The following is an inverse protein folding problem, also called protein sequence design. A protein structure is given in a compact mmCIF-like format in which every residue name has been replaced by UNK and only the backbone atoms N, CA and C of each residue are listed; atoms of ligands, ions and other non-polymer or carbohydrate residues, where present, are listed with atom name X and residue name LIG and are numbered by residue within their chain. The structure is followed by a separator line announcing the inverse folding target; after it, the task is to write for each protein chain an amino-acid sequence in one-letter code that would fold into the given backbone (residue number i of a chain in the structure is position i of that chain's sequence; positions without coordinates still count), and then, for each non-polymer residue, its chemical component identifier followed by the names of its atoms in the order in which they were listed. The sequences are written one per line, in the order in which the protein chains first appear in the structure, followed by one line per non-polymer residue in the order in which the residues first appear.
data_IF_784068792144
#
_entry.id   IF_784068792144
#
_cell.length_a   1.000
_cell.length_b   1.000
_cell.length_c   1.000
_cell.angle_alpha   90.00
_cell.angle_beta   90.00
_cell.angle_gamma   90.00
#
_symmetry.space_group_name_H-M   'P 1'
#
loop_
_entity.id
_entity.type
_entity.pdbx_description
1 polymer ?
#
# COMPACT_ATOMS: atom_id res chain seq x y z
N UNK A 1 -15.03 -19.78 18.46
CA UNK A 1 -16.27 -19.58 18.58
C UNK A 1 -16.25 -21.26 19.35
N UNK A 2 -17.15 -21.56 20.34
CA UNK A 2 -17.34 -22.42 20.53
C UNK A 2 -18.66 -23.04 20.45
N UNK A 3 -18.70 -24.12 20.13
CA UNK A 3 -19.51 -24.77 19.24
C UNK A 3 -20.17 -26.37 20.97
N UNK A 4 -21.63 -25.58 21.38
CA UNK A 4 -22.27 -26.57 22.26
C UNK A 4 -23.81 -26.87 21.80
N UNK A 5 -24.04 -27.77 22.60
CA UNK A 5 -25.39 -28.71 22.32
C UNK A 5 -26.56 -27.47 23.08
N UNK A 6 -27.68 -27.16 22.13
CA UNK A 6 -29.08 -25.86 22.65
C UNK A 6 -29.15 -26.59 24.04
N UNK A 7 -29.08 -27.46 24.26
CA UNK A 7 -30.11 -27.88 26.03
C UNK A 7 -28.45 -28.08 27.13
N UNK A 8 -27.62 -27.81 26.55
CA UNK A 8 -25.96 -27.94 27.60
C UNK A 8 -25.47 -26.30 26.86
N UNK A 9 -25.68 -25.12 27.15
CA UNK A 9 -24.32 -24.44 26.94
C UNK A 9 -23.81 -24.27 27.85
N UNK A 10 -22.55 -25.04 27.21
CA UNK A 10 -20.94 -24.96 28.27
C UNK A 10 -20.72 -23.12 28.28
N UNK A 11 -19.97 -22.40 29.08
CA UNK A 11 -19.11 -21.45 28.68
C UNK A 11 -17.80 -21.90 28.07
N UNK A 12 -17.72 -20.90 27.54
CA UNK A 12 -16.64 -20.60 26.11
C UNK A 12 -14.93 -21.30 27.30
N UNK A 13 -14.05 -22.24 26.45
CA UNK A 13 -12.81 -22.31 27.52
C UNK A 13 -12.37 -20.77 26.94
N UNK A 14 -11.33 -20.85 28.64
CA UNK A 14 -10.46 -19.62 28.93
C UNK A 14 -9.19 -19.89 27.90
N UNK A 15 -8.75 -18.59 27.88
CA UNK A 15 -7.40 -18.60 26.78
C UNK A 15 -7.29 -18.16 24.87
N UNK A 16 -9.21 -18.71 24.48
CA UNK A 16 -9.26 -17.87 23.43
C UNK A 16 -9.04 -16.46 23.24
N UNK A 17 -8.44 -16.07 22.64
CA UNK A 17 -8.32 -14.53 21.69
C UNK A 17 -8.60 -14.38 20.22
N UNK A 18 -9.66 -13.78 19.88
CA UNK A 18 -9.61 -13.29 18.56
C UNK A 18 -8.75 -12.92 17.98
N UNK A 19 -8.18 -13.41 16.92
CA UNK A 19 -7.27 -12.79 15.77
C UNK A 19 -7.52 -11.65 15.95
N UNK A 20 -6.32 -10.38 15.56
CA UNK A 20 -6.32 -8.63 16.18
C UNK A 20 -5.37 -8.30 14.72
N UNK A 21 -5.99 -7.48 13.75
CA UNK A 21 -5.36 -7.41 12.51
C UNK A 21 -4.56 -6.59 12.74
N UNK A 22 -3.68 -6.26 12.29
CA UNK A 22 -2.40 -5.70 12.12
C UNK A 22 -2.07 -4.82 10.84
N UNK A 23 -2.89 -5.35 9.36
CA UNK A 23 -2.75 -4.61 8.49
C UNK A 23 -4.16 -4.41 8.14
N UNK A 24 -4.41 -3.10 7.53
CA UNK A 24 -5.63 -2.29 6.89
C UNK A 24 -5.46 -2.10 5.74
N UNK A 25 -6.40 -2.55 4.89
CA UNK A 25 -6.58 -2.14 3.16
C UNK A 25 -7.61 -1.72 2.58
N UNK A 26 -8.28 -0.76 2.38
CA UNK A 26 -9.62 -0.29 1.65
C UNK A 26 -9.75 -1.45 0.40
N UNK A 27 -11.14 -1.94 -0.05
CA UNK A 27 -11.80 -2.75 -0.84
C UNK A 27 -12.50 -1.75 -1.84
N UNK A 28 -12.59 -1.50 -3.08
CA UNK A 28 -13.42 -1.20 -3.63
C UNK A 28 -14.11 -1.68 -5.10
N UNK A 29 -15.35 -2.05 -5.22
CA UNK A 29 -15.73 -2.21 -6.25
C UNK A 29 -15.50 -1.65 -7.57
N UNK A 30 -14.72 -1.99 -8.79
CA UNK A 30 -14.25 -0.68 -9.78
C UNK A 30 -15.80 -0.61 -10.20
N UNK A 31 -16.47 -0.67 -10.45
CA UNK A 31 -18.37 -0.46 -10.60
C UNK A 31 -19.15 -0.70 -8.95
N UNK A 32 -19.19 0.81 -9.12
CA UNK A 32 -20.54 0.84 -7.76
C UNK A 32 -21.73 0.15 -7.89
N UNK A 33 -22.12 -0.56 -8.82
CA UNK A 33 -23.21 -2.06 -9.20
C UNK A 33 -22.81 -3.10 -8.45
N UNK A 34 -21.73 -2.95 -8.45
CA UNK A 34 -20.49 -4.52 -8.13
C UNK A 34 -20.71 -4.12 -6.28
N UNK A 35 -21.21 -3.00 -5.78
CA UNK A 35 -21.15 -3.25 -4.49
C UNK A 35 -21.53 -4.08 -3.61
N UNK A 36 -22.86 -4.29 -4.06
CA UNK A 36 -23.72 -5.54 -3.29
C UNK A 36 -23.34 -6.94 -3.10
N UNK A 37 -22.89 -6.98 -4.17
CA UNK A 37 -21.57 -8.84 -4.52
C UNK A 37 -20.76 -8.24 -4.12
N UNK A 38 -19.57 -7.53 -4.00
CA UNK A 38 -18.83 -7.47 -3.26
C UNK A 38 -18.84 -7.59 -1.67
N UNK A 39 -20.22 -6.88 -0.89
CA UNK A 39 -20.65 -7.60 0.52
C UNK A 39 -20.63 -8.94 0.56
N UNK A 40 -21.35 -9.98 -0.21
CA UNK A 40 -21.68 -10.83 -0.39
C UNK A 40 -20.63 -11.96 -0.38
N UNK A 41 -19.45 -11.34 -1.24
CA UNK A 41 -18.28 -12.36 -1.30
C UNK A 41 -17.69 -11.93 -0.23
N UNK A 42 -17.50 -10.81 0.52
CA UNK A 42 -16.58 -10.50 1.63
C UNK A 42 -17.38 -10.77 3.05
N UNK A 43 -18.70 -11.34 3.24
CA UNK A 43 -19.25 -12.54 4.14
C UNK A 43 -19.26 -14.03 4.29
N UNK A 44 -19.17 -13.96 2.41
CA UNK A 44 -18.82 -15.96 2.80
C UNK A 44 -17.61 -15.95 2.88
N UNK A 45 -16.09 -14.87 2.47
CA UNK A 45 -15.24 -15.25 3.10
C UNK A 45 -14.89 -15.36 4.45
N UNK A 46 -15.76 -14.25 5.32
CA UNK A 46 -15.48 -14.26 6.72
C UNK A 46 -16.15 -15.49 7.31
N UNK A 47 -16.93 -16.31 6.28
CA UNK A 47 -17.47 -17.38 7.42
C UNK A 47 -16.26 -18.53 7.15
N UNK A 48 -15.10 -18.56 6.15
CA UNK A 48 -14.30 -19.69 5.92
C UNK A 48 -13.02 -19.31 6.68
N UNK A 49 -12.95 -17.63 7.15
CA UNK A 49 -11.83 -16.94 7.78
C UNK A 49 -12.20 -16.22 8.71
N UNK A 50 -12.19 -16.94 9.93
CA UNK A 50 -12.55 -16.11 11.42
C UNK A 50 -11.72 -14.91 11.54
N UNK A 51 -10.36 -14.48 11.26
CA UNK A 51 -9.41 -13.78 11.04
C UNK A 51 -9.49 -12.65 10.34
N UNK A 52 -10.31 -12.85 9.63
CA UNK A 52 -10.93 -11.45 8.29
C UNK A 52 -11.92 -11.10 8.93
N UNK A 53 -11.71 -9.38 9.06
CA UNK A 53 -12.50 -8.49 9.44
C UNK A 53 -12.96 -6.91 8.86
N UNK A 54 -13.81 -6.96 8.62
CA UNK A 54 -14.44 -5.49 7.85
C UNK A 54 -15.29 -4.89 8.11
N UNK A 55 -15.54 -3.71 7.26
CA UNK A 55 -16.52 -2.58 7.74
C UNK A 55 -17.02 -1.93 6.49
N UNK A 56 -17.98 -1.22 6.58
CA UNK A 56 -18.49 -0.27 5.45
C UNK A 56 -17.46 0.83 5.34
N UNK A 57 -16.72 1.58 4.19
CA UNK A 57 -16.02 2.46 4.04
C UNK A 57 -16.64 3.08 2.39
N UNK A 58 -16.51 4.65 3.02
CA UNK A 58 -16.90 5.69 2.05
C UNK A 58 -15.70 6.60 1.95
N UNK A 59 -14.99 6.57 0.55
CA UNK A 59 -14.21 7.66 0.17
C UNK A 59 -14.91 8.52 -1.43
N UNK A 60 -14.84 9.79 -1.23
CA UNK A 60 -15.15 11.10 -1.99
C UNK A 60 -14.97 10.62 -3.96
N UNK A 61 -13.54 10.15 -3.71
CA UNK A 61 -12.86 9.69 -5.44
C UNK A 61 -13.50 8.24 -5.78
N UNK A 62 -13.23 7.27 -4.85
CA UNK A 62 -13.72 5.52 -4.90
C UNK A 62 -14.67 4.99 -5.09
N UNK A 63 -15.91 5.93 -4.41
CA UNK A 63 -17.05 5.88 -3.81
C UNK A 63 -17.37 4.94 -2.44
N UNK A 64 -18.23 3.96 -2.60
CA UNK A 64 -18.77 2.32 -1.47
C UNK A 64 -17.20 1.48 -1.23
N UNK A 65 -16.98 1.14 -0.66
CA UNK A 65 -16.57 0.00 -0.25
C UNK A 65 -16.28 -0.67 1.20
N UNK A 66 -15.09 -1.19 1.46
CA UNK A 66 -15.33 -1.84 2.28
C UNK A 66 -13.75 -1.99 2.96
N UNK A 67 -13.54 -1.43 4.27
CA UNK A 67 -11.89 -1.38 5.60
C UNK A 67 -12.16 -2.60 5.49
N UNK A 68 -10.86 -3.69 5.25
CA UNK A 68 -10.67 -4.96 5.51
C UNK A 68 -9.63 -4.95 6.56
N UNK A 69 -9.68 -5.62 7.70
CA UNK A 69 -8.58 -6.03 8.86
C UNK A 69 -7.69 -7.15 8.40
N UNK A 70 -6.09 -7.33 8.78
CA UNK A 70 -5.54 -8.60 7.70
C UNK A 70 -4.50 -8.88 8.68
N UNK A 71 -4.27 -10.04 8.83
CA UNK A 71 -2.98 -10.56 9.95
C UNK A 71 -1.32 -10.14 9.46
N UNK A 72 -1.42 -9.85 8.19
CA UNK A 72 -0.49 -9.34 7.92
C UNK A 72 -0.62 -9.21 6.00
N UNK A 73 0.54 -9.23 5.13
CA UNK A 73 0.52 -8.90 3.77
C UNK A 73 0.30 -10.17 2.92
N UNK A 74 0.63 -11.14 3.36
CA UNK A 74 -0.03 -12.32 2.88
C UNK A 74 -1.22 -12.79 3.07
N UNK A 75 -1.70 -12.31 4.11
CA UNK A 75 -3.09 -12.62 4.55
C UNK A 75 -3.86 -11.71 3.25
N UNK A 76 -3.69 -10.01 3.14
CA UNK A 76 -4.63 -9.80 2.45
C UNK A 76 -4.28 -9.85 0.56
N UNK A 77 -2.71 -10.72 0.15
CA UNK A 77 -2.77 -11.27 -0.81
C UNK A 77 -3.53 -12.23 -1.11
N UNK A 78 -3.97 -13.37 -0.22
CA UNK A 78 -4.61 -14.41 -0.30
C UNK A 78 -6.04 -14.28 -0.45
N UNK A 79 -6.54 -13.08 0.52
CA UNK A 79 -7.81 -12.86 0.11
C UNK A 79 -8.35 -11.99 -1.36
N UNK A 80 -6.88 -11.05 -1.23
CA UNK A 80 -7.47 -10.64 -3.07
C UNK A 80 -7.27 -11.26 -3.91
N UNK A 81 -6.88 -12.37 -4.30
CA UNK A 81 -6.95 -13.83 -4.77
C UNK A 81 -7.70 -14.59 -5.19
N UNK A 82 -8.48 -14.32 -3.46
CA UNK A 82 -10.01 -14.93 -3.73
C UNK A 82 -11.11 -14.55 -4.26
N UNK A 83 -11.14 -13.00 -4.10
CA UNK A 83 -11.92 -12.50 -4.36
C UNK A 83 -12.14 -12.17 -5.64
N UNK A 84 -11.18 -12.77 -6.39
CA UNK A 84 -10.63 -12.50 -7.74
C UNK A 84 -11.14 -13.79 -8.43
N UNK A 85 -10.66 -14.43 -8.16
CA UNK A 85 -10.75 -16.17 -8.77
C UNK A 85 -12.18 -16.49 -8.64
N UNK A 86 -12.73 -16.56 -7.14
CA UNK A 86 -13.75 -17.42 -6.49
C UNK A 86 -14.61 -16.56 -6.99
N UNK A 87 -14.99 -15.02 -7.46
CA UNK A 87 -15.85 -14.15 -7.18
C UNK A 87 -16.13 -13.62 -8.70
N UNK A 88 -14.95 -13.22 -9.27
CA UNK A 88 -14.82 -12.84 -10.79
C UNK A 88 -15.37 -11.36 -10.61
N UNK A 89 -14.92 -11.00 -9.63
CA UNK A 89 -15.00 -9.38 -9.14
C UNK A 89 -13.61 -8.36 -9.42
N UNK A 90 -13.83 -7.33 -10.16
CA UNK A 90 -13.00 -6.48 -10.34
C UNK A 90 -13.32 -5.64 -9.21
N UNK A 91 -11.65 -5.22 -8.52
CA UNK A 91 -11.20 -4.70 -7.40
C UNK A 91 -10.39 -3.52 -7.46
N UNK A 92 -10.62 -2.35 -6.69
CA UNK A 92 -9.43 -1.09 -6.45
C UNK A 92 -8.84 -1.61 -4.94
N UNK A 93 -8.01 -2.27 -4.67
CA UNK A 93 -7.49 -2.40 -3.27
C UNK A 93 -6.48 -0.78 -2.87
N UNK A 94 -6.41 -0.20 -1.81
CA UNK A 94 -5.53 0.29 -1.23
C UNK A 94 -3.92 -0.20 -0.78
N UNK A 95 -3.39 0.82 -0.99
CA UNK A 95 -2.23 0.58 -0.43
C UNK A 95 -1.83 -0.26 1.08
N UNK A 96 -1.87 -1.27 1.94
CA UNK A 96 -1.80 -1.30 2.79
C UNK A 96 -1.47 -0.67 3.68
N UNK A 97 -1.73 -0.32 5.09
CA UNK A 97 -1.50 0.57 6.08
C UNK A 97 -1.67 -0.37 7.73
N UNK A 98 -1.14 0.57 8.56
CA UNK A 98 -1.10 0.01 9.73
C UNK A 98 -2.19 1.31 10.75
N UNK A 99 -2.63 1.23 12.03
CA UNK A 99 -3.32 1.99 12.60
C UNK A 99 -2.57 3.06 13.14
N UNK A 100 -2.59 4.52 12.90
CA UNK A 100 -2.25 5.82 13.15
C UNK A 100 -3.34 6.53 14.26
N UNK A 101 -2.52 6.56 15.66
CA UNK A 101 -3.80 7.72 16.79
C UNK A 101 -2.98 9.28 16.36
N UNK A 102 -3.64 9.79 15.82
CA UNK A 102 -3.59 10.92 15.40
C UNK A 102 -4.20 12.30 16.46
N UNK A 103 -3.35 13.04 17.22
CA UNK A 103 -3.51 14.42 18.13
C UNK A 103 -3.92 15.48 17.09
N UNK A 104 -4.51 16.16 16.92
CA UNK A 104 -4.63 17.22 16.43
C UNK A 104 -4.60 18.78 17.12
N UNK A 105 -4.33 19.63 16.72
CA UNK A 105 -3.86 21.00 17.31
C UNK A 105 -5.08 21.05 17.87
N UNK A 106 -6.28 21.00 17.92
CA UNK A 106 -7.52 21.05 18.22
C UNK A 106 -7.78 20.26 19.72
N UNK A 107 -6.86 19.38 20.45
CA UNK A 107 -7.31 18.46 21.19
C UNK A 107 -7.99 17.18 20.62
N UNK A 108 -8.56 17.44 19.60
CA UNK A 108 -9.44 15.97 19.38
C UNK A 108 -8.52 14.81 18.90
N UNK A 109 -8.68 13.82 19.59
CA UNK A 109 -7.72 12.39 19.19
C UNK A 109 -8.77 11.74 17.73
N UNK A 110 -7.90 10.97 16.70
CA UNK A 110 -8.83 10.16 15.62
C UNK A 110 -8.09 9.09 15.55
N UNK A 111 -8.51 7.49 15.30
CA UNK A 111 -7.95 6.42 15.02
C UNK A 111 -8.17 6.72 13.95
N UNK A 112 -6.60 6.40 12.88
CA UNK A 112 -6.86 6.27 11.58
C UNK A 112 -6.61 4.69 10.95
N UNK A 113 -6.92 4.41 10.08
CA UNK A 113 -6.58 3.15 9.05
C UNK A 113 -6.40 3.19 7.68
N UNK A 114 -6.65 3.87 7.25
CA UNK A 114 -7.07 4.08 5.76
C UNK A 114 -5.82 5.60 5.91
N UNK A 115 -4.45 5.60 4.96
CA UNK A 115 -3.86 7.04 4.48
C UNK A 115 -4.77 7.70 4.25
N UNK A 116 -5.70 7.76 3.20
CA UNK A 116 -6.03 8.73 2.33
C UNK A 116 -6.89 9.54 3.21
N UNK A 117 -6.91 9.08 4.35
CA UNK A 117 -7.87 9.98 5.40
C UNK A 117 -7.06 10.45 6.56
N UNK A 118 -5.37 10.57 6.56
CA UNK A 118 -4.55 11.19 7.18
C UNK A 118 -4.25 12.52 7.05
N UNK A 119 -4.46 12.96 8.13
CA UNK A 119 -5.04 14.69 7.83
C UNK A 119 -3.41 15.41 7.41
N UNK A 120 -3.48 16.70 6.95
CA UNK A 120 -2.72 17.40 6.86
C UNK A 120 -1.64 17.82 8.03
N UNK A 121 -0.47 17.73 7.54
CA UNK A 121 0.88 18.46 8.83
C UNK A 121 0.39 19.14 9.92
N UNK A 122 -0.10 20.49 8.91
CA UNK A 122 -0.48 21.66 9.52
C UNK A 122 -1.58 21.63 11.21
N UNK A 123 -2.59 20.35 10.69
CA UNK A 123 -3.30 20.05 11.54
C UNK A 123 -2.87 19.20 12.94
N UNK A 124 -2.04 18.54 12.34
CA UNK A 124 -1.53 17.46 13.39
C UNK A 124 -0.42 18.33 14.66
N UNK A 125 -0.95 17.66 16.13
CA UNK A 125 0.25 17.80 17.36
C UNK A 125 0.93 16.95 17.41
N UNK A 126 0.80 15.68 17.37
CA UNK A 126 1.44 14.40 17.26
C UNK A 126 0.58 13.26 16.70
N UNK A 127 1.59 12.44 16.18
CA UNK A 127 1.51 10.78 15.74
C UNK A 127 1.50 9.91 16.37
N UNK A 128 1.16 8.83 16.96
CA UNK A 128 1.52 7.61 17.56
C UNK A 128 1.04 6.15 16.57
N UNK A 129 1.74 5.69 16.34
CA UNK A 129 2.20 4.34 15.58
C UNK A 129 2.57 2.83 16.38
N UNK A 130 1.75 1.77 16.33
CA UNK A 130 2.22 0.80 16.92
C UNK A 130 3.60 0.09 16.63
N UNK A 131 4.49 -0.12 17.90
CA UNK A 131 5.69 -0.69 17.89
C UNK A 131 5.69 -2.28 18.20
N UNK A 132 6.87 -2.73 17.35
CA UNK A 132 6.57 -4.49 17.89
C UNK A 132 8.04 -4.67 18.82
N UNK A 133 8.03 -5.66 19.59
CA UNK A 133 9.36 -6.39 19.58
C UNK A 133 9.72 -7.41 19.12
N UNK A 134 10.45 -7.75 18.67
CA UNK A 134 10.83 -8.43 17.38
C UNK A 134 12.45 -9.27 17.93
N UNK A 135 12.36 -10.83 17.41
CA UNK A 135 13.46 -11.57 18.15
C UNK A 135 13.87 -12.51 16.66
N UNK A 136 15.17 -11.63 16.49
CA UNK A 136 15.62 -12.73 14.94
C UNK A 136 16.77 -13.70 15.70
N UNK A 137 16.51 -14.81 15.19
CA UNK A 137 17.36 -15.74 14.79
C UNK A 137 18.50 -16.01 13.48
N UNK A 138 19.66 -15.98 14.15
CA UNK A 138 20.59 -16.17 12.61
C UNK A 138 21.99 -16.70 12.99
N UNK A 139 22.70 -17.63 11.99
CA UNK A 139 24.07 -17.73 12.32
C UNK A 139 24.75 -16.30 12.26
N UNK A 140 25.94 -16.70 12.80
CA UNK A 140 26.87 -15.23 13.66
C UNK A 140 27.38 -14.15 12.41
N UNK A 141 27.76 -15.20 11.17
CA UNK A 141 28.46 -14.55 10.36
C UNK A 141 27.45 -13.46 9.50
N UNK A 142 26.22 -13.46 9.65
CA UNK A 142 25.02 -12.56 8.88
C UNK A 142 24.60 -11.17 10.14
N UNK A 143 25.20 -11.62 11.24
CA UNK A 143 25.03 -10.31 11.73
C UNK A 143 25.41 -8.89 12.02
N UNK A 144 26.23 -8.53 10.93
CA UNK A 144 26.80 -7.56 10.55
C UNK A 144 25.88 -7.03 9.26
N UNK A 145 25.71 -7.52 8.33
CA UNK A 145 24.42 -7.37 7.22
C UNK A 145 23.18 -7.03 8.09
N UNK A 146 22.67 -7.84 9.11
CA UNK A 146 21.49 -7.43 10.01
C UNK A 146 21.44 -6.19 10.38
N UNK A 147 22.49 -5.44 11.51
CA UNK A 147 22.65 -4.61 11.56
C UNK A 147 22.91 -3.40 11.00
N UNK A 148 23.17 -3.57 10.06
CA UNK A 148 23.30 -2.75 8.68
C UNK A 148 21.65 -2.30 8.10
N UNK A 149 21.02 -3.69 7.54
CA UNK A 149 19.59 -3.56 7.60
C UNK A 149 18.73 -2.95 8.38
N UNK A 150 18.83 -3.21 9.91
CA UNK A 150 17.70 -2.26 11.15
C UNK A 150 18.20 -1.35 11.09
N UNK A 151 19.51 -0.48 10.82
CA UNK A 151 19.31 0.82 11.09
C UNK A 151 18.81 1.41 9.82
N UNK A 152 18.48 0.80 8.64
CA UNK A 152 17.65 1.21 7.52
C UNK A 152 15.83 1.56 7.87
N UNK A 153 15.83 0.91 8.82
CA UNK A 153 14.61 0.35 9.35
C UNK A 153 14.05 1.13 10.80
N UNK A 154 14.85 1.98 11.01
CA UNK A 154 14.20 2.18 12.73
C UNK A 154 14.57 1.62 13.68
N UNK A 155 15.18 0.80 13.05
CA UNK A 155 15.12 -0.29 14.67
C UNK A 155 16.27 0.00 15.60
N UNK A 156 15.77 -0.08 17.06
CA UNK A 156 16.24 0.19 18.11
C UNK A 156 16.76 -1.64 18.47
N UNK A 157 18.00 -1.52 18.38
CA UNK A 157 18.76 -2.93 18.58
C UNK A 157 19.14 -3.06 20.26
N UNK A 158 18.21 -4.36 20.60
CA UNK A 158 18.61 -4.90 22.06
C UNK A 158 19.36 -6.03 22.17
N UNK A 159 19.23 -6.69 23.51
CA UNK A 159 20.43 -7.58 23.60
C UNK A 159 20.71 -8.60 22.35
N UNK A 160 21.77 -8.76 22.14
CA UNK A 160 22.68 -9.87 21.68
C UNK A 160 23.09 -11.24 22.30
N UNK A 161 22.11 -12.29 21.59
CA UNK A 161 22.86 -13.46 22.70
C UNK A 161 23.69 -14.67 21.61
N UNK A 162 24.69 -15.21 21.58
CA UNK A 162 24.98 -16.08 21.02
C UNK A 162 25.05 -17.19 21.75
N UNK A 163 24.81 -18.07 21.18
CA UNK A 163 24.78 -19.34 21.76
C UNK A 163 25.40 -20.42 20.41
N UNK A 164 26.48 -20.86 20.79
CA UNK A 164 27.01 -22.51 19.52
C UNK A 164 26.92 -21.56 18.56
N UNK A 165 26.33 -21.78 17.27
CA UNK A 165 26.27 -22.16 16.04
C UNK A 165 24.81 -20.67 15.70
N UNK A 166 24.65 -20.11 16.49
CA UNK A 166 23.12 -18.96 16.38
C UNK A 166 23.39 -18.19 17.52
N UNK A 167 22.88 -16.99 16.78
CA UNK A 167 23.21 -15.72 17.36
C UNK A 167 21.51 -15.07 17.32
N UNK A 168 20.86 -14.84 18.73
CA UNK A 168 19.65 -14.18 18.75
C UNK A 168 19.59 -12.59 19.03
N UNK A 169 18.73 -12.18 18.31
CA UNK A 169 18.86 -10.50 18.34
C UNK A 169 17.39 -10.26 18.66
N UNK A 170 17.24 -9.20 19.67
CA UNK A 170 16.12 -8.59 20.00
C UNK A 170 16.23 -7.13 19.65
N UNK A 171 15.01 -6.76 19.12
CA UNK A 171 14.99 -5.40 18.47
C UNK A 171 13.49 -4.78 18.60
N UNK A 172 13.26 -3.53 18.96
CA UNK A 172 12.10 -2.79 18.81
C UNK A 172 12.01 -1.96 17.72
N UNK A 173 10.88 -2.30 17.20
CA UNK A 173 10.74 -1.29 15.13
C UNK A 173 9.10 -0.83 15.13
N UNK A 174 9.06 0.37 14.58
CA UNK A 174 7.59 0.40 13.84
C UNK A 174 7.28 -0.29 13.25
N UNK A 175 6.14 -1.39 13.79
CA UNK A 175 5.20 -1.69 12.59
C UNK A 175 5.05 -1.75 10.98
N UNK A 176 5.29 -0.16 10.41
CA UNK A 176 5.19 0.39 9.83
C UNK A 176 6.81 -0.29 9.08
N UNK A 177 7.87 0.46 9.93
CA UNK A 177 9.02 -0.60 9.05
C UNK A 177 9.07 -2.04 8.70
N UNK A 178 8.67 -2.55 10.04
CA UNK A 178 8.18 -4.15 10.00
C UNK A 178 7.64 -4.47 8.34
N UNK A 179 6.41 -4.14 8.20
CA UNK A 179 5.78 -4.11 7.00
C UNK A 179 6.28 -3.83 5.36
N UNK A 180 7.24 -2.83 5.27
CA UNK A 180 7.90 -2.62 4.35
C UNK A 180 9.00 -3.07 3.63
N UNK A 181 8.58 -4.63 3.74
CA UNK A 181 9.52 -5.43 2.53
C UNK A 181 10.73 -5.84 3.59
N UNK A 182 10.40 -5.93 5.36
CA UNK A 182 11.37 -6.12 6.24
C UNK A 182 11.87 -7.94 5.47
N UNK A 183 10.85 -8.68 5.85
CA UNK A 183 10.98 -9.95 5.92
C UNK A 183 11.99 -10.24 4.46
N UNK A 184 11.16 -9.89 3.26
CA UNK A 184 12.15 -10.06 2.24
C UNK A 184 13.37 -9.60 2.46
N UNK A 185 14.23 -8.49 2.72
CA UNK A 185 15.45 -7.99 3.10
C UNK A 185 15.97 -9.16 3.92
N UNK A 186 14.99 -9.39 5.14
CA UNK A 186 16.10 -9.92 6.20
C UNK A 186 16.50 -12.11 5.55
N UNK A 187 15.51 -12.22 5.09
CA UNK A 187 15.58 -13.50 4.05
C UNK A 187 16.59 -13.54 2.67
N UNK A 188 16.42 -12.27 2.11
CA UNK A 188 17.71 -12.37 0.90
C UNK A 188 19.04 -11.64 1.56
N UNK A 189 19.20 -10.98 2.44
CA UNK A 189 20.59 -10.97 3.25
C UNK A 189 21.00 -11.96 3.64
N UNK A 190 20.13 -12.78 4.67
CA UNK A 190 20.93 -14.19 4.93
C UNK A 190 21.11 -15.11 4.43
N UNK A 191 20.47 -14.91 3.37
CA UNK A 191 20.45 -16.92 2.16
C UNK A 191 19.24 -17.50 2.52
N UNK A 192 18.22 -16.74 3.36
CA UNK A 192 17.03 -17.51 4.00
C UNK A 192 17.61 -18.32 5.80
N UNK A 193 18.52 -17.71 6.34
CA UNK A 193 18.86 -18.55 7.22
C UNK A 193 18.16 -17.87 8.49
N UNK A 194 18.13 -16.71 8.58
CA UNK A 194 17.36 -15.82 9.65
C UNK A 194 16.00 -16.32 9.76
N UNK A 195 15.35 -16.79 10.97
CA UNK A 195 14.20 -16.52 10.83
C UNK A 195 13.74 -15.25 12.49
N UNK A 196 12.34 -14.85 11.83
CA UNK A 196 11.90 -13.43 12.83
C UNK A 196 10.61 -14.38 13.03
N UNK A 197 10.43 -13.48 14.62
CA UNK A 197 9.00 -13.77 15.62
C UNK A 197 9.14 -12.52 16.26
N UNK A 198 7.47 -11.69 16.29
CA UNK A 198 7.39 -10.03 16.41
C UNK A 198 6.02 -10.28 17.30
N UNK A 199 5.84 -9.65 18.53
CA UNK A 199 4.88 -8.97 19.52
C UNK A 199 4.51 -7.47 19.45
N UNK A 200 2.97 -7.48 19.37
CA UNK A 200 2.92 -5.72 19.56
C UNK A 200 3.24 -5.57 20.82
N UNK A 201 3.95 -4.09 20.93
CA UNK A 201 4.69 -3.37 22.30
C UNK A 201 3.59 -2.93 22.48
N UNK A 202 2.83 -1.95 21.63
CA UNK A 202 1.89 -0.97 21.91
C UNK A 202 2.27 -0.23 21.26
N UNK A 203 1.35 1.66 20.94
CA UNK A 203 1.67 2.17 20.86
C UNK A 203 3.31 3.39 20.89
N UNK A 204 4.01 4.43 20.52
CA UNK A 204 4.91 5.07 20.35
C UNK A 204 4.36 6.49 19.21
N UNK A 205 5.59 7.46 19.88
CA UNK A 205 5.31 8.82 19.05
C UNK A 205 6.13 8.19 17.68
N UNK A 206 5.35 9.13 16.74
CA UNK A 206 5.80 8.83 14.94
C UNK A 206 6.25 10.14 14.51
N UNK A 207 7.25 10.21 13.89
CA UNK A 207 7.29 11.41 12.54
C UNK A 207 7.14 10.95 11.13
N UNK A 208 6.03 11.01 11.17
CA UNK A 208 5.23 10.51 10.03
C UNK A 208 4.47 11.30 9.06
N UNK A 209 4.42 11.28 7.64
CA UNK A 209 3.66 12.16 6.78
C UNK A 209 2.86 11.36 5.75
N UNK A 210 1.89 11.85 5.35
CA UNK A 210 1.22 11.23 4.16
C UNK A 210 2.33 11.89 2.53
N UNK A 211 2.54 10.63 2.28
CA UNK A 211 2.56 10.90 0.73
C UNK A 211 1.37 10.54 -0.29
N UNK A 212 1.33 11.73 -1.06
CA UNK A 212 0.06 11.46 -2.08
C UNK A 212 0.50 10.99 -3.79
N UNK A 213 0.24 10.37 -4.33
CA UNK A 213 0.40 9.54 -5.52
C UNK A 213 -0.46 10.80 -6.40
N UNK A 214 0.34 11.59 -7.17
CA UNK A 214 -0.71 12.78 -8.16
C UNK A 214 -0.54 11.79 -9.66
N UNK A 215 -1.60 11.37 -10.55
CA UNK A 215 -1.81 11.18 -11.80
C UNK A 215 -2.29 12.26 -12.89
N UNK A 216 -1.58 12.52 -13.67
CA UNK A 216 -2.26 13.79 -14.53
C UNK A 216 -3.15 14.82 -13.49
N UNK A 217 -2.13 15.11 -12.47
CA UNK A 217 -2.37 16.11 -11.25
C UNK A 217 -3.32 16.00 -10.47
N UNK A 218 -4.01 14.35 -10.51
CA UNK A 218 -4.91 14.13 -9.46
C UNK A 218 -4.76 13.29 -8.70
N UNK A 219 -5.06 13.22 -7.13
CA UNK A 219 -4.67 12.51 -6.26
C UNK A 219 -5.22 11.21 -6.22
N UNK A 220 -4.45 9.88 -6.45
CA UNK A 220 -4.85 8.91 -6.38
C UNK A 220 -5.33 7.99 -4.82
N UNK A 221 -6.38 8.39 -4.19
CA UNK A 221 -6.45 7.67 -3.14
C UNK A 221 -5.78 6.57 -2.49
N UNK A 222 -5.90 5.14 -3.25
CA UNK A 222 -5.44 3.86 -3.45
C UNK A 222 -4.40 3.81 -3.06
N UNK A 223 -3.47 4.99 -3.85
CA UNK A 223 -2.05 4.73 -3.47
C UNK A 223 -1.61 5.68 -2.66
N UNK A 224 -2.32 6.52 -1.79
CA UNK A 224 -1.92 7.15 -0.61
C UNK A 224 -0.95 6.19 0.52
N UNK A 225 -0.04 6.82 1.05
CA UNK A 225 0.86 6.08 1.79
C UNK A 225 1.02 6.86 3.16
N UNK A 226 1.68 6.41 4.24
CA UNK A 226 1.98 7.09 5.76
C UNK A 226 3.15 6.94 5.82
N UNK A 227 4.00 7.71 5.37
CA UNK A 227 6.04 7.09 5.63
C UNK A 227 6.43 8.10 6.51
N UNK A 228 7.58 7.97 7.03
CA UNK A 228 8.45 8.63 7.91
C UNK A 228 8.90 9.42 7.24
N UNK A 229 9.20 11.09 7.81
CA UNK A 229 9.41 11.95 7.26
C UNK A 229 10.85 12.05 6.73
N UNK A 230 12.03 10.92 7.33
CA UNK A 230 13.26 11.26 6.72
C UNK A 230 13.63 10.61 5.72
N UNK A 231 12.11 9.44 5.07
CA UNK A 231 12.43 8.60 3.97
C UNK A 231 11.34 9.52 2.91
N UNK A 232 10.80 10.57 3.03
CA UNK A 232 10.30 10.95 2.22
C UNK A 232 10.84 11.05 0.73
N UNK A 233 11.69 11.54 0.40
CA UNK A 233 12.40 11.63 -0.97
C UNK A 233 12.80 10.48 -1.71
N UNK A 234 13.41 9.44 -0.74
CA UNK A 234 13.29 8.02 -1.32
C UNK A 234 11.83 6.94 -1.88
N UNK A 235 10.91 6.81 -0.45
CA UNK A 235 9.87 6.75 -0.64
C UNK A 235 9.10 7.48 -2.08
N UNK A 236 9.11 8.96 -2.20
CA UNK A 236 8.44 9.47 -3.44
C UNK A 236 9.11 8.78 -4.77
N UNK A 237 10.47 8.95 -4.83
CA UNK A 237 11.07 8.72 -5.82
C UNK A 237 10.91 7.05 -6.73
N UNK A 238 10.75 5.87 -5.29
CA UNK A 238 10.44 4.70 -5.64
C UNK A 238 9.44 4.96 -6.01
N UNK A 239 8.36 5.13 -5.25
CA UNK A 239 6.69 4.61 -6.16
C UNK A 239 6.53 5.62 -6.95
N UNK A 240 6.93 6.61 -7.43
CA UNK A 240 6.82 7.45 -8.88
C UNK A 240 7.32 6.52 -9.67
N UNK A 241 8.71 5.48 -9.40
CA UNK A 241 9.64 5.24 -10.64
C UNK A 241 8.55 3.78 -10.85
N UNK A 242 8.57 2.99 -9.63
CA UNK A 242 7.18 1.88 -9.42
C UNK A 242 5.96 2.05 -10.39
N UNK A 243 5.22 2.80 -10.13
CA UNK A 243 4.44 3.38 -10.95
C UNK A 243 4.81 3.45 -12.14
N UNK A 244 5.82 4.45 -12.95
CA UNK A 244 5.75 4.58 -14.21
C UNK A 244 6.44 3.43 -15.21
N UNK A 245 6.70 2.45 -14.89
CA UNK A 245 6.88 1.47 -15.20
C UNK A 245 6.01 0.17 -14.76
N UNK A 246 4.91 0.32 -14.24
CA UNK A 246 3.69 -0.06 -14.01
C UNK A 246 2.41 0.32 -15.09
N UNK A 247 2.51 1.56 -15.18
CA UNK A 247 1.64 2.32 -15.83
C UNK A 247 1.46 1.97 -17.27
N UNK A 248 0.18 1.52 -18.14
CA UNK A 248 0.45 0.99 -19.51
C UNK A 248 0.53 2.94 -20.14
N UNK A 249 0.91 2.97 -20.62
CA UNK A 249 1.50 4.20 -21.83
C UNK A 249 -0.45 4.55 -22.42
N UNK A 250 -0.51 5.99 -22.10
CA UNK A 250 -1.60 6.24 -22.57
C UNK A 250 -1.58 7.10 -24.26
N UNK A 251 -3.00 7.54 -24.87
CA UNK A 251 -2.62 8.41 -25.78
C UNK A 251 -1.92 9.67 -26.15
N UNK A 252 -2.14 10.29 -24.86
CA UNK A 252 -1.43 11.42 -24.08
C UNK A 252 -0.02 11.47 -23.23
N UNK A 253 0.73 12.81 -22.99
CA UNK A 253 1.21 12.49 -21.95
C UNK A 253 0.83 12.57 -21.11
N UNK A 254 1.03 11.37 -19.95
CA UNK A 254 0.71 11.36 -18.49
C UNK A 254 2.12 11.80 -17.46
N UNK A 255 1.63 12.46 -16.70
CA UNK A 255 2.53 13.02 -15.41
C UNK A 255 1.97 12.54 -14.19
N UNK A 256 3.41 11.38 -13.28
CA UNK A 256 3.15 11.13 -12.43
C UNK A 256 4.31 11.89 -11.28
N UNK A 257 3.39 11.86 -9.81
CA UNK A 257 3.95 12.73 -9.03
C UNK A 257 3.88 12.23 -7.56
N UNK A 258 4.81 12.02 -6.60
CA UNK A 258 4.74 12.19 -5.33
C UNK A 258 4.59 13.53 -4.68
N UNK A 259 3.70 13.78 -3.62
CA UNK A 259 3.79 14.93 -3.06
C UNK A 259 3.47 14.56 -1.29
N UNK A 260 4.22 15.33 -0.70
CA UNK A 260 4.28 15.06 0.52
C UNK A 260 4.46 17.14 0.86
N UNK A 261 4.88 16.89 2.56
CA UNK A 261 4.78 18.24 3.22
C UNK A 261 4.52 19.05 2.01
N UNK A 262 3.07 18.91 1.66
CA UNK A 262 2.71 20.48 0.84
C UNK A 262 3.43 20.28 -0.33
N UNK A 263 3.84 19.83 -0.81
CA UNK A 263 5.16 19.94 -2.17
C UNK A 263 5.47 18.66 -3.15
N UNK A 264 5.84 18.78 -4.15
CA UNK A 264 6.19 17.70 -4.79
C UNK A 264 7.14 17.20 -4.80
N UNK A 265 7.38 16.04 -4.79
CA UNK A 265 8.84 15.45 -4.02
C UNK A 265 9.49 14.92 -4.81
N UNK A 266 9.09 14.04 -6.19
CA UNK A 266 9.46 13.63 -6.98
C UNK A 266 7.94 13.43 -8.71
N UNK A 267 8.78 13.49 -9.79
CA UNK A 267 7.89 13.86 -10.92
C UNK A 267 8.58 12.79 -11.45
N UNK A 268 7.54 12.47 -12.42
CA UNK A 268 8.36 11.53 -13.73
C UNK A 268 7.18 12.04 -14.68
N UNK A 269 7.24 11.94 -16.16
CA UNK A 269 6.49 11.98 -17.29
C UNK A 269 6.37 10.91 -18.33
N UNK A 270 5.27 10.22 -18.36
CA UNK A 270 5.07 8.68 -19.06
C UNK A 270 5.16 9.86 -20.92
N UNK A 271 5.73 9.09 -21.75
CA UNK A 271 5.25 9.93 -22.89
C UNK A 271 3.96 9.13 -23.61
N UNK A 272 2.89 10.16 -24.01
CA UNK A 272 2.03 9.37 -24.99
C UNK A 272 2.17 8.52 -25.76
N UNK A 273 1.93 7.75 -26.35
CA UNK A 273 1.73 6.65 -27.43
C UNK A 273 1.89 7.06 -28.97
N UNK A 274 3.00 7.28 -30.04
CA UNK A 274 2.93 7.93 -30.91
C UNK A 274 2.79 7.16 -32.01
N UNK A 275 1.20 7.48 -32.49
CA UNK A 275 1.46 6.61 -34.19
C UNK A 275 1.71 7.39 -35.40
N UNK A 276 3.07 7.14 -35.72
CA UNK A 276 2.96 7.55 -37.33
C UNK A 276 1.96 7.49 -38.48
N UNK A 277 1.71 8.62 -38.34
CA UNK A 277 0.62 8.72 -39.49
C UNK A 277 0.79 9.38 -41.01
N UNK A 278 2.01 9.08 -40.63
CA UNK A 278 3.05 10.16 -42.10
C UNK A 278 3.71 8.52 -42.45
N UNK A 279 3.64 7.19 -41.83
CA UNK A 279 4.67 6.40 -42.03
C UNK A 279 3.93 5.60 -43.54
N UNK A 280 2.85 5.45 -44.09
CA UNK A 280 2.33 5.10 -45.44
C UNK A 280 1.96 5.97 -46.48
N UNK A 281 2.50 7.56 -46.37
CA UNK A 281 2.67 8.39 -46.88
C UNK A 281 4.21 8.43 -48.37
N UNK A 282 4.13 8.16 -49.17
CA UNK A 282 5.27 7.79 -50.27
C UNK A 282 5.28 8.78 -51.36
N UNK A 283 6.36 9.69 -50.85
CA UNK A 283 6.72 11.04 -52.00
C UNK A 283 5.87 12.41 -51.75
N UNK A 284 5.35 12.14 -50.36
CA UNK A 284 3.88 13.47 -50.55
C UNK A 284 5.04 14.76 -50.18
N UNK A 285 3.94 15.95 -50.60
CA UNK A 285 4.51 17.01 -49.74
C UNK A 285 5.08 17.12 -48.31
N UNK A 286 5.85 18.06 -47.94
CA UNK A 286 6.62 18.37 -46.90
C UNK A 286 5.29 19.31 -45.93
N UNK A 287 4.77 19.61 -46.67
CA UNK A 287 3.47 20.69 -46.01
C UNK A 287 1.92 19.81 -45.72
N UNK A 288 1.69 18.75 -46.25
CA UNK A 288 1.14 18.10 -46.08
C UNK A 288 1.11 16.89 -44.92
N UNK A 289 2.43 16.42 -44.60
CA UNK A 289 2.96 15.43 -43.70
C UNK A 289 2.91 16.62 -42.43
N UNK A 290 3.25 17.57 -42.42
CA UNK A 290 3.49 18.71 -41.27
C UNK A 290 1.63 18.95 -41.13
N UNK A 291 1.17 19.31 -41.87
CA UNK A 291 -0.46 19.43 -41.49
C UNK A 291 -0.96 18.32 -40.67
N UNK A 292 -0.86 16.99 -40.92
CA UNK A 292 -1.39 15.69 -40.32
C UNK A 292 -0.22 15.45 -39.04
N UNK A 293 0.84 15.88 -38.69
CA UNK A 293 1.25 15.96 -37.46
C UNK A 293 0.47 17.35 -36.55
N UNK A 294 0.65 18.37 -37.46
CA UNK A 294 -0.54 19.34 -36.35
C UNK A 294 -1.97 19.41 -35.69
N UNK A 295 -2.28 18.27 -37.01
CA UNK A 295 -3.48 17.67 -36.41
C UNK A 295 -3.55 16.84 -35.18
N UNK A 296 -2.91 15.84 -35.63
CA UNK A 296 -2.27 14.93 -34.19
C UNK A 296 -1.81 15.33 -32.72
N UNK A 297 -1.36 16.79 -33.02
CA UNK A 297 -0.82 17.58 -31.64
C UNK A 297 -2.34 18.11 -31.18
N UNK A 298 -3.32 18.49 -32.55
CA UNK A 298 -4.06 19.54 -31.73
C UNK A 298 -5.18 18.16 -30.96
N UNK A 299 -5.62 17.18 -31.62
CA UNK A 299 -6.10 16.15 -31.25
C UNK A 299 -6.09 15.64 -30.19
N UNK A 300 -4.19 15.18 -29.59
CA UNK A 300 -3.80 14.79 -28.40
C UNK A 300 -3.76 16.28 -27.61
N UNK A 301 -3.79 17.43 -27.55
CA UNK A 301 -3.54 18.09 -26.68
C UNK A 301 -5.93 18.44 -25.72
N UNK A 302 -6.44 17.59 -26.94
CA UNK A 302 -8.06 18.16 -26.54
C UNK A 302 -7.76 16.71 -25.89
N UNK A 303 -7.47 15.57 -26.21
CA UNK A 303 -7.91 14.44 -25.35
C UNK A 303 -7.21 14.50 -24.10
N UNK A 304 -5.92 15.21 -23.67
CA UNK A 304 -5.30 15.28 -22.36
C UNK A 304 -6.04 16.16 -21.85
N UNK A 305 -6.87 17.59 -22.14
CA UNK A 305 -7.50 18.32 -21.83
C UNK A 305 -8.89 17.64 -21.38
N UNK A 306 -9.32 16.75 -21.94
CA UNK A 306 -10.45 15.77 -21.51
C UNK A 306 -10.27 14.96 -20.64
N UNK A 307 -8.89 14.37 -20.77
CA UNK A 307 -8.56 13.29 -20.01
C UNK A 307 -8.06 13.69 -18.08
N UNK A 308 -7.69 15.00 -17.84
CA UNK A 308 -7.89 15.52 -16.61
C UNK A 308 -8.93 15.15 -16.11
N UNK A 309 -8.80 14.13 -15.06
CA UNK A 309 -9.95 13.86 -13.64
C UNK A 309 -10.71 12.58 -14.41
N UNK A 310 -9.89 11.78 -15.54
CA UNK A 310 -10.80 10.36 -16.09
C UNK A 310 -9.39 9.32 -16.53
N UNK A 311 -8.01 9.14 -15.97
CA UNK A 311 -7.19 8.56 -16.26
C UNK A 311 -7.80 7.08 -15.89
N UNK A 312 -8.22 6.15 -16.53
CA UNK A 312 -8.55 4.96 -15.79
C UNK A 312 -7.26 4.27 -15.84
N UNK A 313 -7.00 3.76 -14.43
CA UNK A 313 -5.92 2.92 -13.95
C UNK A 313 -6.75 1.30 -13.88
N UNK A 314 -5.61 0.38 -14.64
CA UNK A 314 -6.06 -0.53 -14.89
C UNK A 314 -5.71 -1.77 -13.35
N UNK A 315 -6.95 -2.68 -12.83
CA UNK A 315 -6.81 -3.14 -11.30
C UNK A 315 -5.32 -4.04 -11.27
N UNK A 316 -4.70 -4.50 -12.42
CA UNK A 316 -3.35 -5.32 -12.26
C UNK A 316 -2.48 -4.26 -11.74
N UNK A 317 -2.21 -2.89 -11.86
CA UNK A 317 -1.40 -1.78 -11.23
C UNK A 317 -1.60 -1.16 -10.02
N UNK A 318 -2.69 -1.71 -9.11
CA UNK A 318 -3.08 -1.48 -7.98
C UNK A 318 -2.45 -2.59 -7.33
N UNK A 319 -2.68 -3.85 -7.72
CA UNK A 319 -2.08 -5.12 -7.19
C UNK A 319 -0.70 -5.09 -7.66
N UNK A 320 -0.40 -4.62 -8.59
CA UNK A 320 1.42 -4.92 -8.84
C UNK A 320 1.67 -3.33 -8.07
N UNK A 321 1.71 -2.59 -7.22
CA UNK A 321 2.15 -1.40 -6.71
C UNK A 321 2.01 -2.17 -4.99
N UNK A 322 0.86 -3.10 -4.68
CA UNK A 322 0.73 -3.60 -3.32
C UNK A 322 1.91 -4.66 -3.22
N UNK A 323 2.91 -5.69 -4.50
CA UNK A 323 3.95 -5.96 -4.10
C UNK A 323 5.30 -5.68 -4.00
N UNK A 324 6.10 -5.96 -2.97
CA UNK A 324 7.25 -5.53 -3.23
C UNK A 324 7.77 -6.13 -4.55
N UNK A 325 8.98 -5.43 -4.82
CA UNK A 325 9.54 -5.52 -6.07
C UNK A 325 11.07 -6.58 -5.60
N UNK A 326 10.50 -7.78 -6.05
CA UNK A 326 11.10 -9.56 -5.84
C UNK A 326 12.28 -8.96 -6.78
#
# INVERSE_FOLDING_TARGET
DTVSVVTNILPPLDGYQKARPVVWASIYPESQDDFTLLKQALMKLRLSDSAFSFEEESSGVLGRGFRGGFLGMLHLEILSERLRREFDLPLVITLPSITYIVTFKSGKTETIYTPSFFPEDHLIESVREPWVEARIITPPKYLGDILKLLYEHEAEVGETQTLADRTSLSLKMPLRELMRGFFDKLKSTTSGFASISYDILGERDADVTRLDILVADEAVPAFAKVISRRQVEGEAESAVEKLSKILPRQMFTLKIQGQALGRIISSRTLSGMKKDVTQHMYGGDITRKMKLREKQKKGKKKMAARGKGNVSIPQDVFLKMIRSDS
#
